data_IF_228912268884
#
_entry.id   IF_228912268884
#
_cell.length_a   1.000
_cell.length_b   1.000
_cell.length_c   1.000
_cell.angle_alpha   90.00
_cell.angle_beta   90.00
_cell.angle_gamma   90.00
#
_symmetry.space_group_name_H-M   'P 1'
#
loop_
_entity.id
_entity.type
_entity.pdbx_description
1 polymer ?
#
# COMPACT_ATOMS: atom_id res chain seq x y z
N UNK A 1 -35.39 7.76 -10.71
CA UNK A 1 -34.29 9.34 -10.23
C UNK A 1 -33.22 8.64 -8.89
N UNK A 2 -33.66 8.13 -7.40
CA UNK A 2 -33.22 8.38 -6.42
C UNK A 2 -31.68 7.24 -6.77
N UNK A 3 -31.83 6.26 -7.44
CA UNK A 3 -30.94 5.13 -7.67
C UNK A 3 -29.67 5.48 -8.23
N UNK A 4 -29.95 6.70 -9.37
CA UNK A 4 -28.60 7.78 -9.96
C UNK A 4 -28.29 8.29 -9.09
N UNK A 5 -29.12 9.34 -8.27
CA UNK A 5 -28.62 10.21 -7.06
C UNK A 5 -27.77 9.40 -5.93
N UNK A 6 -27.84 7.90 -5.68
CA UNK A 6 -27.16 7.15 -5.13
C UNK A 6 -25.85 7.11 -5.63
N UNK A 7 -26.05 6.54 -6.94
CA UNK A 7 -24.30 6.54 -7.70
C UNK A 7 -23.65 7.63 -8.01
N UNK A 8 -24.42 8.94 -7.62
CA UNK A 8 -23.40 9.75 -8.11
C UNK A 8 -23.00 10.19 -6.10
N UNK A 9 -23.43 9.55 -5.60
CA UNK A 9 -22.34 9.47 -4.10
C UNK A 9 -21.28 8.55 -4.19
N UNK A 10 -21.17 8.10 -4.71
CA UNK A 10 -20.05 6.93 -5.26
C UNK A 10 -18.57 7.61 -5.00
N UNK A 11 -18.05 7.49 -4.30
CA UNK A 11 -16.68 8.47 -3.17
C UNK A 11 -16.39 8.80 -4.26
N UNK A 12 -15.69 10.00 -4.81
CA UNK A 12 -14.76 10.71 -5.85
C UNK A 12 -13.87 9.53 -5.69
N UNK A 13 -13.48 9.18 -7.41
CA UNK A 13 -12.77 8.18 -7.53
C UNK A 13 -11.17 8.41 -7.12
N UNK A 14 -10.36 9.50 -6.69
CA UNK A 14 -9.43 10.11 -6.23
C UNK A 14 -9.66 10.00 -4.57
N UNK A 15 -10.96 10.11 -4.01
CA UNK A 15 -10.95 9.54 -2.48
C UNK A 15 -11.13 7.83 -2.41
N UNK A 16 -11.60 7.51 -3.55
CA UNK A 16 -11.28 5.61 -3.18
C UNK A 16 -10.07 5.11 -3.34
N UNK A 17 -9.39 5.78 -5.05
CA UNK A 17 -8.13 5.76 -4.85
C UNK A 17 -6.81 5.89 -3.72
N UNK A 18 -7.03 6.92 -3.18
CA UNK A 18 -6.30 7.53 -1.68
C UNK A 18 -6.73 6.37 -0.68
N UNK A 19 -8.01 5.91 -0.34
CA UNK A 19 -8.41 5.04 0.58
C UNK A 19 -8.00 3.55 0.39
N UNK A 20 -7.52 3.47 -0.77
CA UNK A 20 -6.89 2.15 -1.15
C UNK A 20 -5.38 1.78 -1.26
N UNK A 21 -4.98 2.85 -0.88
CA UNK A 21 -3.35 3.29 -1.23
C UNK A 21 -3.16 3.20 -2.43
N UNK A 22 -3.77 3.58 -3.81
CA UNK A 22 -3.23 3.31 -5.10
C UNK A 22 -2.53 4.56 -5.57
N UNK A 23 -3.35 5.88 -4.79
CA UNK A 23 -2.75 7.49 -5.18
C UNK A 23 -2.48 7.96 -3.68
N UNK A 24 -1.77 8.86 -4.18
CA UNK A 24 -1.25 9.71 -3.00
C UNK A 24 -1.59 10.75 -3.05
N UNK A 25 -2.57 10.79 -1.57
CA UNK A 25 -3.44 11.56 -0.44
C UNK A 25 -2.92 13.01 -0.89
N UNK A 26 -1.84 13.17 -1.07
CA UNK A 26 -0.98 15.02 -1.03
C UNK A 26 0.42 14.61 -2.06
N UNK A 27 0.93 15.51 -2.87
CA UNK A 27 2.04 15.03 -3.29
C UNK A 27 2.75 15.37 -2.52
N UNK A 28 2.99 16.09 -0.98
CA UNK A 28 4.02 15.53 -0.02
C UNK A 28 4.12 14.48 0.67
N UNK A 29 3.59 13.48 0.48
CA UNK A 29 3.65 12.29 0.67
C UNK A 29 4.22 11.28 0.40
N UNK A 30 4.99 11.19 -1.41
CA UNK A 30 5.79 9.86 -1.66
C UNK A 30 6.81 10.15 -0.29
N UNK A 31 6.02 8.99 0.56
CA UNK A 31 7.75 8.04 1.05
C UNK A 31 8.01 7.20 0.30
N UNK A 32 9.35 7.13 -0.51
CA UNK A 32 9.93 6.91 -1.85
C UNK A 32 10.83 5.80 -0.86
N UNK A 33 10.17 4.73 -0.89
CA UNK A 33 10.80 4.07 0.19
C UNK A 33 12.09 3.17 -1.11
N UNK A 34 11.76 3.80 -2.11
CA UNK A 34 12.68 3.19 -3.10
C UNK A 34 14.26 3.93 -2.89
N UNK A 35 14.95 3.02 -1.94
CA UNK A 35 16.27 3.20 -1.70
C UNK A 35 16.42 1.99 0.02
N UNK A 36 15.21 1.40 0.36
CA UNK A 36 15.52 0.33 1.58
C UNK A 36 15.79 -0.99 0.72
N UNK A 37 16.92 -2.00 1.27
CA UNK A 37 16.47 -3.47 0.69
C UNK A 37 15.68 -4.04 1.13
N UNK A 38 14.52 -3.36 2.13
CA UNK A 38 13.27 -4.05 1.62
C UNK A 38 12.70 -3.62 0.22
N UNK A 39 12.41 -2.87 -0.31
CA UNK A 39 11.72 -2.80 -1.72
C UNK A 39 12.16 -3.63 -3.01
N UNK A 40 13.11 -4.56 -2.30
CA UNK A 40 13.61 -5.61 -3.40
C UNK A 40 12.23 -6.91 -3.27
N UNK A 41 11.43 -6.92 -2.59
CA UNK A 41 10.78 -8.28 -2.95
C UNK A 41 10.52 -9.27 -2.08
N UNK A 42 9.56 -10.12 -2.19
CA UNK A 42 9.42 -11.49 -1.75
C UNK A 42 10.98 -12.53 -2.02
N UNK A 43 11.61 -12.38 -2.85
CA UNK A 43 13.24 -12.66 -3.34
C UNK A 43 13.87 -12.68 -2.40
N UNK A 44 13.71 -11.40 -2.10
CA UNK A 44 14.82 -10.80 -1.33
C UNK A 44 14.84 -11.14 0.16
N UNK A 45 13.34 -11.41 1.11
CA UNK A 45 12.48 -11.47 2.54
C UNK A 45 12.78 -13.01 2.56
N UNK A 46 12.58 -13.84 1.75
CA UNK A 46 12.42 -15.33 1.74
C UNK A 46 13.59 -15.94 1.90
N UNK A 47 14.91 -14.75 1.00
CA UNK A 47 15.88 -16.11 1.53
C UNK A 47 16.70 -15.99 2.56
N UNK A 48 16.25 -15.59 3.71
CA UNK A 48 16.41 -16.04 5.07
C UNK A 48 16.01 -15.36 6.25
N UNK A 49 15.17 -15.97 7.37
CA UNK A 49 14.95 -15.28 8.55
C UNK A 49 15.41 -13.72 8.77
N UNK A 50 17.03 -13.53 8.86
CA UNK A 50 17.50 -12.43 9.02
C UNK A 50 16.66 -11.61 7.45
N UNK A 51 17.06 -11.73 7.09
CA UNK A 51 16.14 -10.78 5.82
C UNK A 51 14.98 -9.97 5.98
N UNK A 52 14.01 -11.26 6.51
CA UNK A 52 12.53 -11.04 6.57
C UNK A 52 13.03 -10.07 7.99
N UNK A 53 13.41 -10.38 9.18
CA UNK A 53 13.60 -9.53 10.23
C UNK A 53 14.11 -8.12 10.04
N UNK A 54 15.05 -7.90 9.70
CA UNK A 54 15.85 -6.55 8.51
C UNK A 54 14.79 -5.74 8.25
N UNK A 55 13.42 -6.37 7.86
CA UNK A 55 12.58 -5.82 6.49
C UNK A 55 11.13 -5.17 7.54
N UNK A 56 11.39 -6.18 9.15
CA UNK A 56 10.39 -5.97 10.33
C UNK A 56 8.80 -6.75 9.50
N UNK A 57 9.04 -7.84 8.52
CA UNK A 57 8.16 -8.34 7.84
C UNK A 57 7.82 -9.33 9.18
N UNK A 58 6.71 -9.54 9.35
CA UNK A 58 6.19 -10.21 10.42
C UNK A 58 5.96 -11.55 9.34
N UNK A 59 7.40 -12.73 9.68
CA UNK A 59 7.23 -13.99 9.60
C UNK A 59 6.16 -14.28 10.79
N UNK A 60 4.75 -14.21 10.40
CA UNK A 60 3.64 -15.12 11.14
C UNK A 60 4.31 -16.57 11.62
N UNK A 61 4.93 -16.76 12.89
CA UNK A 61 4.96 -18.08 13.65
C UNK A 61 3.30 -18.40 13.75
N UNK A 62 3.38 -19.35 13.40
CA UNK A 62 2.24 -20.32 13.41
C UNK A 62 3.02 -21.63 14.33
#
# INVERSE_FOLDING_TARGET
PYLLQMIGQLADSNQVCQDIDLCARSPTSVHLIVGSICTFGPPYWCKSSAHAAACKVIIFEI
#
